data_IF_718264698431
#
_entry.id   IF_718264698431
#
_cell.length_a   1.000
_cell.length_b   1.000
_cell.length_c   1.000
_cell.angle_alpha   90.00
_cell.angle_beta   90.00
_cell.angle_gamma   90.00
#
_symmetry.space_group_name_H-M   'P 1'
#
loop_
_entity.id
_entity.type
_entity.pdbx_description
1 polymer ?
#
# COMPACT_ATOMS: atom_id res chain seq x y z
N UNK A 1 7.19 8.05 -16.83
CA UNK A 1 8.17 8.06 -16.54
C UNK A 1 8.67 6.24 -16.57
N UNK A 2 9.42 5.66 -17.15
CA UNK A 2 9.41 3.95 -17.71
C UNK A 2 9.59 3.07 -16.33
N UNK A 3 8.44 2.53 -15.98
CA UNK A 3 8.20 1.35 -15.39
C UNK A 3 9.39 0.01 -15.57
N UNK A 4 10.46 0.17 -15.08
CA UNK A 4 11.16 -0.68 -15.32
C UNK A 4 10.35 -1.98 -13.90
N UNK A 5 9.30 -3.09 -14.51
CA UNK A 5 9.13 -4.25 -13.87
C UNK A 5 10.08 -4.34 -12.76
N UNK A 6 11.50 -4.59 -12.95
CA UNK A 6 13.12 -5.27 -12.36
C UNK A 6 13.25 -3.99 -11.26
N UNK A 7 13.01 -2.88 -11.15
CA UNK A 7 12.95 -1.80 -10.28
C UNK A 7 11.55 -1.28 -9.17
N UNK A 8 10.65 -2.34 -9.56
CA UNK A 8 9.13 -2.74 -8.96
C UNK A 8 9.42 -3.25 -7.47
N UNK A 9 9.99 -2.68 -6.96
CA UNK A 9 10.13 -3.24 -5.44
C UNK A 9 9.34 -4.19 -4.90
N UNK A 10 9.94 -5.04 -4.74
CA UNK A 10 9.21 -6.32 -4.70
C UNK A 10 8.02 -5.97 -2.77
N UNK A 11 9.14 -5.26 -1.81
CA UNK A 11 8.15 -4.92 -0.51
C UNK A 11 7.24 -3.40 -1.09
N UNK A 12 7.16 -3.04 -2.63
CA UNK A 12 5.85 -2.28 -2.48
C UNK A 12 4.81 -3.76 -3.01
N UNK A 13 4.96 -4.45 -3.30
CA UNK A 13 4.09 -5.63 -3.73
C UNK A 13 3.67 -6.38 -2.42
N UNK A 14 4.20 -6.61 -1.31
CA UNK A 14 4.22 -7.28 -0.39
C UNK A 14 3.33 -6.07 0.71
N UNK A 15 3.99 -4.91 0.96
CA UNK A 15 2.80 -3.91 0.86
C UNK A 15 1.06 -3.66 0.58
N UNK A 16 1.27 -3.24 -0.41
CA UNK A 16 -0.29 -3.36 -0.86
C UNK A 16 -0.51 -4.46 -0.16
N UNK A 17 -0.69 -6.16 -0.48
CA UNK A 17 -0.95 -7.23 -0.04
C UNK A 17 -1.23 -7.36 1.28
N UNK A 18 -0.81 -6.75 2.03
CA UNK A 18 -0.45 -6.50 3.45
C UNK A 18 -1.92 -5.21 4.23
N UNK A 19 -1.68 -4.15 3.30
CA UNK A 19 -2.52 -3.13 3.60
C UNK A 19 -4.14 -3.28 2.99
N UNK A 20 -4.43 -4.60 1.66
CA UNK A 20 -5.63 -4.62 1.33
C UNK A 20 -5.99 -5.58 2.62
N UNK A 21 -5.76 -6.40 3.54
CA UNK A 21 -5.70 -7.73 4.59
C UNK A 21 -6.60 -7.06 5.52
N UNK A 22 -5.23 -6.16 5.97
CA UNK A 22 -5.26 -5.42 7.20
C UNK A 22 -6.06 -4.38 7.35
N UNK A 23 -6.29 -3.30 6.12
CA UNK A 23 -7.11 -2.14 6.25
C UNK A 23 -6.69 -1.25 7.52
N UNK A 24 -5.26 -1.47 7.67
CA UNK A 24 -4.71 -0.52 8.63
C UNK A 24 -3.37 -0.60 9.04
N UNK A 25 -2.78 0.65 8.07
CA UNK A 25 -1.17 1.16 8.21
C UNK A 25 -0.09 0.44 9.32
N UNK A 26 -0.99 0.69 10.73
CA UNK A 26 -0.24 0.09 11.71
C UNK A 26 -0.26 -1.82 11.97
N UNK A 27 -1.17 -1.95 11.64
CA UNK A 27 -1.11 -3.65 11.80
C UNK A 27 -0.24 -4.30 9.88
N UNK A 28 -0.18 -4.01 9.28
CA UNK A 28 0.40 -3.99 8.04
C UNK A 28 1.68 -4.07 8.42
N UNK A 29 2.33 -2.59 8.98
CA UNK A 29 3.62 -2.93 9.87
C UNK A 29 4.15 -3.79 10.45
N UNK A 30 3.19 -4.40 11.28
CA UNK A 30 3.41 -5.42 12.27
C UNK A 30 3.55 -6.78 11.93
N UNK A 31 2.62 -6.95 10.75
CA UNK A 31 2.82 -8.33 9.90
C UNK A 31 4.18 -8.19 8.96
N UNK A 32 4.42 -7.06 8.59
CA UNK A 32 5.75 -6.84 7.68
C UNK A 32 6.76 -7.19 8.05
N UNK A 33 6.75 -6.48 9.89
CA UNK A 33 7.97 -6.94 10.66
C UNK A 33 8.77 -5.41 10.38
N UNK A 34 8.12 -4.33 9.88
CA UNK A 34 8.46 -2.89 9.91
C UNK A 34 7.74 -2.35 10.65
N UNK A 35 8.39 -0.47 10.31
CA UNK A 35 7.79 0.39 11.41
C UNK A 35 6.64 1.06 10.52
N UNK A 36 5.48 2.02 10.69
CA UNK A 36 4.79 2.62 10.27
C UNK A 36 5.27 3.77 9.24
N UNK A 37 6.10 4.26 9.67
CA UNK A 37 6.46 5.16 8.82
C UNK A 37 7.02 4.45 7.51
N UNK A 38 7.69 3.49 7.12
CA UNK A 38 7.84 2.80 6.30
C UNK A 38 7.28 1.91 5.54
N UNK A 39 6.37 1.81 5.96
CA UNK A 39 4.87 1.21 5.53
C UNK A 39 4.13 2.38 4.82
N UNK A 40 4.06 3.26 5.48
CA UNK A 40 3.45 4.82 5.48
C UNK A 40 4.25 5.43 3.81
N UNK A 41 5.38 5.21 3.71
CA UNK A 41 6.50 5.72 2.81
C UNK A 41 6.23 5.05 1.44
N UNK A 42 5.65 3.30 1.42
CA UNK A 42 5.77 2.13 0.31
C UNK A 42 4.39 2.64 0.36
N UNK A 43 3.69 2.86 0.83
CA UNK A 43 1.72 3.44 0.38
C UNK A 43 1.58 4.77 -0.78
N UNK A 44 2.72 5.51 -0.10
CA UNK A 44 2.88 7.29 -0.84
C UNK A 44 3.62 6.40 -2.31
N UNK A 45 4.44 5.49 -2.25
CA UNK A 45 5.06 5.19 -3.51
C UNK A 45 4.27 4.57 -4.49
N UNK A 46 3.42 3.41 -3.75
CA UNK A 46 2.28 3.04 -4.13
C UNK A 46 1.14 3.52 -5.10
N UNK A 47 0.69 4.78 -4.42
CA UNK A 47 -0.11 5.55 -4.47
C UNK A 47 0.39 6.65 -6.09
N UNK A 48 2.05 6.95 -6.19
CA UNK A 48 2.34 7.72 -7.11
C UNK A 48 2.42 6.86 -8.30
N UNK A 49 2.69 5.34 -8.21
CA UNK A 49 2.62 4.35 -9.09
C UNK A 49 1.64 4.27 -9.84
N UNK A 50 0.63 4.15 -9.29
CA UNK A 50 -0.56 3.38 -9.73
C UNK A 50 -1.37 4.88 -10.02
N UNK A 51 -1.17 6.09 -9.54
CA UNK A 51 -2.00 7.15 -10.34
C UNK A 51 -3.18 7.07 -9.31
N UNK A 52 -3.49 6.94 -8.02
CA UNK A 52 -4.37 6.24 -7.30
C UNK A 52 -4.14 6.67 -5.71
N UNK A 53 -5.10 6.73 -4.96
CA UNK A 53 -5.22 7.07 -3.67
C UNK A 53 -5.46 5.71 -2.72
N UNK A 54 -5.31 4.52 -3.31
CA UNK A 54 -5.54 3.19 -3.20
C UNK A 54 -6.26 2.64 -2.26
N UNK A 55 -6.17 3.93 -1.08
CA UNK A 55 -6.73 3.51 0.45
C UNK A 55 -7.97 5.13 0.26
N UNK A 56 -9.08 5.38 0.97
CA UNK A 56 -9.69 6.41 1.29
C UNK A 56 -9.96 6.28 2.90
N UNK A 57 -9.92 7.31 3.38
CA UNK A 57 -10.04 6.95 5.25
C UNK A 57 -11.54 7.53 5.29
N UNK A 58 -12.12 6.51 5.67
CA UNK A 58 -13.59 6.84 6.28
C UNK A 58 -13.98 6.41 7.55
N UNK A 59 -14.77 7.11 8.35
CA UNK A 59 -14.83 7.34 9.93
C UNK A 59 -14.08 6.08 10.02
N UNK A 60 -13.37 5.57 11.19
CA UNK A 60 -13.16 4.47 11.44
C UNK A 60 -12.50 3.29 11.03
N UNK A 61 -11.92 3.81 9.58
CA UNK A 61 -11.90 2.34 8.48
C UNK A 61 -10.93 2.99 7.64
N UNK A 62 -9.78 2.11 7.04
CA UNK A 62 -9.02 2.36 5.98
C UNK A 62 -10.03 1.42 4.49
N UNK A 63 -10.51 1.99 3.84
CA UNK A 63 -11.51 1.27 2.56
C UNK A 63 -10.50 0.99 1.73
N UNK A 64 -10.15 0.07 0.86
CA UNK A 64 -9.65 0.08 -0.36
C UNK A 64 -10.20 0.40 -1.81
N UNK A 65 -9.71 1.66 -2.68
CA UNK A 65 -10.75 1.98 -4.36
C UNK A 65 -10.45 0.56 -4.70
N UNK A 66 -11.52 0.56 -5.72
CA UNK A 66 -12.01 -0.38 -6.95
C UNK A 66 -10.51 -0.48 -7.48
N UNK A 67 -9.48 -0.12 -7.60
CA UNK A 67 -7.83 -0.14 -8.43
C UNK A 67 -7.45 -0.74 -7.55
N UNK A 68 -7.22 -0.75 -6.07
CA UNK A 68 -6.62 -1.34 -5.07
C UNK A 68 -7.15 -2.98 -4.65
N UNK A 69 -8.27 -3.04 -5.56
CA UNK A 69 -8.83 -4.60 -5.15
C UNK A 69 -8.74 -5.26 -6.63
N UNK A 70 -8.40 -4.63 -7.58
CA UNK A 70 -8.16 -5.32 -8.88
C UNK A 70 -6.63 -5.79 -9.41
N UNK A 71 -5.83 -5.13 -8.77
CA UNK A 71 -4.59 -5.24 -8.61
C UNK A 71 -4.05 -6.53 -8.04
#
# INVERSE_FOLDING_TARGET
MKSDIRTLNLNLLRALDALIDERNVTRAAQRLSLTQPAVSGMLTRLRDYFDDPLFVRVPHEMVPTLRAQLT
#
